data_IF_141018281423
#
_entry.id   IF_141018281423
#
_cell.length_a   1.000
_cell.length_b   1.000
_cell.length_c   1.000
_cell.angle_alpha   90.00
_cell.angle_beta   90.00
_cell.angle_gamma   90.00
#
_symmetry.space_group_name_H-M   'P 1'
#
loop_
_entity.id
_entity.type
_entity.pdbx_description
1 polymer ?
#
# COMPACT_ATOMS: atom_id res chain seq x y z
N UNK A 1 66.03 1.91 10.79
CA UNK A 1 64.33 0.78 11.24
C UNK A 1 63.33 2.00 12.36
N UNK A 2 63.66 3.14 13.54
CA UNK A 2 63.14 3.76 13.94
C UNK A 2 62.10 4.63 13.15
N UNK A 3 62.48 5.26 11.81
CA UNK A 3 61.44 6.46 11.37
C UNK A 3 60.19 5.36 10.40
N UNK A 4 60.98 4.18 10.67
CA UNK A 4 59.64 3.38 9.93
C UNK A 4 58.70 2.94 10.69
N UNK A 5 59.10 2.28 11.90
CA UNK A 5 58.46 2.07 12.90
C UNK A 5 57.18 3.47 13.47
N UNK A 6 57.95 4.85 13.75
CA UNK A 6 56.79 5.77 13.62
C UNK A 6 55.81 6.31 12.58
N UNK A 7 56.68 6.20 11.74
CA UNK A 7 55.68 5.96 10.38
C UNK A 7 54.36 5.65 10.33
N UNK A 8 54.76 3.70 10.75
CA UNK A 8 53.69 2.86 11.10
C UNK A 8 52.74 3.10 12.34
N UNK A 9 53.51 3.51 13.25
CA UNK A 9 52.41 3.96 14.43
C UNK A 9 51.47 5.50 13.84
N UNK A 10 52.28 5.71 13.46
CA UNK A 10 50.90 7.51 12.49
C UNK A 10 49.99 6.42 12.04
N UNK A 11 50.14 5.76 11.03
CA UNK A 11 49.15 5.23 10.46
C UNK A 11 48.27 4.28 10.75
N UNK A 12 48.74 3.62 12.05
CA UNK A 12 48.14 2.57 13.14
C UNK A 12 46.73 3.49 13.67
N UNK A 13 47.45 4.99 14.24
CA UNK A 13 46.61 5.92 14.92
C UNK A 13 45.88 6.59 14.10
N UNK A 14 46.00 7.12 12.74
CA UNK A 14 45.20 8.04 12.03
C UNK A 14 44.35 6.49 11.37
N UNK A 15 44.46 5.47 11.66
CA UNK A 15 43.65 4.29 10.92
C UNK A 15 42.76 4.02 11.86
N UNK A 16 42.73 4.35 13.52
CA UNK A 16 42.23 4.07 14.51
C UNK A 16 41.20 5.56 14.52
N UNK A 17 41.78 6.05 14.18
CA UNK A 17 40.60 7.89 14.53
C UNK A 17 39.90 7.52 13.18
N UNK A 18 40.05 7.14 12.05
CA UNK A 18 39.09 7.36 11.04
C UNK A 18 38.05 5.87 11.24
N UNK A 19 38.73 4.94 11.69
CA UNK A 19 37.47 3.78 12.52
C UNK A 19 36.68 4.19 13.40
N UNK A 20 37.12 4.87 14.44
CA UNK A 20 36.11 5.53 15.64
C UNK A 20 35.48 6.29 15.28
N UNK A 21 35.64 7.49 13.92
CA UNK A 21 34.73 8.13 13.42
C UNK A 21 33.72 7.65 12.34
N UNK A 22 33.89 6.71 11.92
CA UNK A 22 33.32 5.93 10.87
C UNK A 22 32.08 5.10 11.87
N UNK A 23 32.13 4.65 13.44
CA UNK A 23 31.64 3.96 14.30
C UNK A 23 30.69 4.97 14.67
N UNK A 24 31.23 5.81 15.48
CA UNK A 24 30.86 6.99 15.53
C UNK A 24 29.30 7.42 14.60
N UNK A 25 29.98 8.20 13.17
CA UNK A 25 28.81 8.44 12.84
C UNK A 25 27.62 7.18 12.17
N UNK A 26 27.99 6.29 12.20
CA UNK A 26 27.17 5.21 12.51
C UNK A 26 26.15 4.68 13.13
N UNK A 27 27.06 5.04 14.65
CA UNK A 27 25.82 5.13 15.96
C UNK A 27 24.57 6.40 15.82
N UNK A 28 25.29 7.86 15.45
CA UNK A 28 24.87 8.87 15.42
C UNK A 28 23.67 8.65 14.15
N UNK A 29 23.70 8.08 12.72
CA UNK A 29 22.72 7.39 12.15
C UNK A 29 21.95 6.70 12.33
N UNK A 30 22.04 5.50 13.39
CA UNK A 30 21.29 4.89 13.95
C UNK A 30 20.08 5.48 14.93
N UNK A 31 20.76 6.31 15.93
CA UNK A 31 20.10 6.73 16.90
C UNK A 31 18.84 8.09 16.06
N UNK A 32 19.61 8.39 15.31
CA UNK A 32 18.75 9.84 14.44
C UNK A 32 18.01 9.04 13.53
N UNK A 33 17.94 7.49 12.89
CA UNK A 33 17.10 7.14 12.66
C UNK A 33 15.84 6.21 13.86
N UNK A 34 16.42 6.00 14.67
CA UNK A 34 15.73 5.28 15.83
C UNK A 34 14.41 6.03 16.65
N UNK A 35 15.06 7.32 16.76
CA UNK A 35 14.45 8.58 17.57
C UNK A 35 13.41 9.40 16.09
N UNK A 36 14.05 9.87 14.90
CA UNK A 36 13.09 10.48 13.75
C UNK A 36 11.89 9.44 13.28
N UNK A 37 12.03 8.12 13.00
CA UNK A 37 11.09 7.15 12.42
C UNK A 37 10.20 6.80 13.84
N UNK A 38 10.37 7.28 15.03
CA UNK A 38 9.43 6.68 16.14
C UNK A 38 9.70 5.41 16.21
N UNK A 39 10.89 4.24 16.13
CA UNK A 39 11.18 3.14 15.81
C UNK A 39 11.05 2.34 17.09
N UNK A 40 10.96 3.04 18.21
CA UNK A 40 10.21 2.29 19.63
C UNK A 40 8.87 1.71 19.05
N UNK A 41 8.10 2.60 18.75
CA UNK A 41 6.96 1.39 18.35
C UNK A 41 6.75 0.06 17.44
N UNK A 42 7.49 0.03 16.42
CA UNK A 42 7.95 -1.06 15.25
C UNK A 42 8.95 -1.59 15.53
N UNK A 43 9.96 -1.29 15.90
CA UNK A 43 11.44 -2.32 15.74
C UNK A 43 11.84 -3.23 16.86
N UNK A 44 10.83 -3.61 17.83
CA UNK A 44 10.71 -4.51 18.16
C UNK A 44 10.03 -5.57 17.81
N UNK A 45 8.86 -5.21 16.82
CA UNK A 45 8.55 -6.63 16.32
C UNK A 45 8.74 -6.93 14.85
N UNK A 46 10.10 -5.79 14.44
CA UNK A 46 10.87 -6.18 13.15
C UNK A 46 12.20 -6.55 13.77
N UNK A 47 12.65 -6.66 15.18
CA UNK A 47 13.28 -7.68 15.15
C UNK A 47 13.13 -9.11 15.78
N UNK A 48 11.43 -8.81 16.56
CA UNK A 48 11.46 -10.49 16.47
C UNK A 48 11.03 -10.98 15.33
N UNK A 49 10.79 -10.58 14.36
CA UNK A 49 10.33 -11.62 13.10
C UNK A 49 11.79 -11.74 12.50
N UNK A 50 12.90 -11.35 12.96
CA UNK A 50 14.52 -11.44 11.96
C UNK A 50 14.23 -13.02 13.11
N UNK A 51 14.14 -13.02 13.71
CA UNK A 51 14.59 -14.59 15.05
C UNK A 51 13.44 -15.84 14.93
N UNK A 52 12.05 -15.45 14.23
CA UNK A 52 11.04 -16.18 14.00
C UNK A 52 11.17 -16.99 13.05
N UNK A 53 10.80 -18.76 13.11
CA UNK A 53 10.66 -19.07 12.08
C UNK A 53 9.85 -18.39 10.76
N UNK A 54 10.10 -18.96 9.78
CA UNK A 54 9.20 -17.93 8.65
C UNK A 54 8.87 -18.85 7.37
N UNK A 55 7.61 -18.70 7.39
CA UNK A 55 7.40 -19.90 6.11
C UNK A 55 7.77 -19.49 5.04
N UNK A 56 8.35 -19.99 4.33
CA UNK A 56 8.99 -19.89 3.46
C UNK A 56 9.00 -20.91 1.70
N UNK A 57 8.72 -20.74 0.71
CA UNK A 57 8.97 -21.82 -0.17
C UNK A 57 9.96 -20.94 -1.66
N UNK A 58 10.83 -21.99 -1.61
CA UNK A 58 11.44 -21.89 -3.08
C UNK A 58 10.75 -20.34 -3.90
N UNK A 59 11.93 -19.31 -4.71
CA UNK A 59 11.34 -18.60 -5.35
C UNK A 59 10.19 -19.05 -6.78
N UNK A 60 10.62 -20.23 -7.22
CA UNK A 60 10.26 -21.04 -8.23
C UNK A 60 8.73 -20.57 -7.81
N UNK A 61 8.05 -21.13 -7.24
CA UNK A 61 6.92 -21.65 -6.15
C UNK A 61 6.30 -20.56 -5.89
N UNK A 62 6.79 -19.29 -6.04
CA UNK A 62 6.40 -17.81 -5.35
C UNK A 62 5.42 -17.18 -6.43
N UNK A 63 4.14 -16.86 -5.73
CA UNK A 63 3.14 -15.55 -6.56
C UNK A 63 3.82 -14.23 -6.07
N UNK A 64 4.14 -13.18 -6.36
CA UNK A 64 4.47 -12.08 -5.96
C UNK A 64 3.25 -11.06 -6.78
N UNK A 65 2.35 -11.06 -5.91
CA UNK A 65 1.14 -10.08 -6.24
C UNK A 65 1.47 -8.88 -5.59
N UNK A 66 2.00 -7.91 -6.81
CA UNK A 66 2.45 -6.46 -6.31
C UNK A 66 0.98 -5.69 -6.73
N UNK A 67 1.21 -4.24 -5.71
CA UNK A 67 -0.10 -3.56 -5.89
C UNK A 67 0.28 -2.12 -5.62
N UNK A 68 -0.27 -1.30 -6.13
CA UNK A 68 -0.24 0.23 -6.15
C UNK A 68 -1.13 1.16 -5.47
N UNK A 69 -1.13 1.41 -4.16
CA UNK A 69 -2.05 2.32 -3.10
C UNK A 69 -1.42 3.85 -3.61
N UNK A 70 -2.50 4.58 -4.00
CA UNK A 70 -1.76 6.16 -3.92
C UNK A 70 -3.23 7.03 -3.39
N UNK A 71 -2.41 8.14 -2.52
CA UNK A 71 -3.23 9.31 -1.98
C UNK A 71 -3.12 10.29 -2.83
N UNK A 72 -3.77 9.70 -4.47
CA UNK A 72 -3.89 10.63 -5.03
C UNK A 72 -5.20 12.09 -5.01
N UNK A 73 -3.94 13.27 -5.21
CA UNK A 73 -4.42 14.40 -4.14
C UNK A 73 -4.44 15.38 -5.32
N UNK A 74 -5.12 15.82 -6.07
CA UNK A 74 -5.01 16.57 -7.71
C UNK A 74 -4.50 18.24 -6.91
N UNK A 75 -5.45 18.22 -5.80
CA UNK A 75 -5.39 19.16 -5.39
C UNK A 75 -6.70 20.01 -5.51
N UNK A 76 -7.47 21.56 -4.81
CA UNK A 76 -8.76 21.74 -4.53
C UNK A 76 -8.70 22.98 -5.76
N UNK A 77 -7.66 23.50 -6.00
CA UNK A 77 -7.66 24.10 -7.49
C UNK A 77 -8.35 24.33 -9.00
N UNK A 78 -8.26 25.15 -9.32
CA UNK A 78 -8.98 25.41 -10.62
C UNK A 78 -8.08 24.59 -11.92
N UNK A 79 -6.82 24.13 -11.21
CA UNK A 79 -5.87 23.06 -12.29
C UNK A 79 -5.91 21.59 -11.55
N UNK A 80 -6.46 21.33 -10.56
CA UNK A 80 -6.69 19.81 -10.56
C UNK A 80 -7.48 19.72 -11.36
N UNK A 81 -8.10 19.46 -11.98
CA UNK A 81 -8.65 18.84 -13.43
C UNK A 81 -7.33 18.34 -14.63
N UNK A 82 -7.09 19.34 -14.95
CA UNK A 82 -5.95 19.71 -16.05
C UNK A 82 -4.41 18.96 -15.48
N UNK A 83 -4.20 18.78 -14.29
CA UNK A 83 -3.33 17.71 -13.46
C UNK A 83 -3.60 16.56 -13.99
N UNK A 84 -4.80 16.44 -13.08
CA UNK A 84 -5.12 14.55 -13.36
C UNK A 84 -5.06 14.25 -14.50
N UNK A 85 -5.87 14.58 -15.94
CA UNK A 85 -5.68 14.84 -17.37
C UNK A 85 -4.26 14.26 -17.51
N UNK A 86 -3.76 15.31 -17.43
CA UNK A 86 -2.46 14.91 -18.03
C UNK A 86 -1.18 13.85 -17.03
N UNK A 87 -1.75 13.51 -15.75
CA UNK A 87 -1.23 12.33 -14.90
C UNK A 87 -1.88 11.24 -15.86
N UNK A 88 -2.70 11.31 -16.15
CA UNK A 88 -3.94 10.25 -16.44
C UNK A 88 -3.49 9.34 -18.17
N UNK A 89 -3.03 10.48 -18.60
CA UNK A 89 -2.31 10.52 -20.13
C UNK A 89 -0.75 9.34 -19.98
N UNK A 90 0.03 10.38 -19.36
CA UNK A 90 1.32 9.72 -19.13
C UNK A 90 1.37 8.33 -18.45
N UNK A 91 0.36 8.43 -16.98
CA UNK A 91 0.42 7.06 -16.60
C UNK A 91 -0.07 5.92 -17.66
N UNK A 92 -1.38 5.78 -18.48
CA UNK A 92 -1.51 5.07 -19.34
C UNK A 92 -0.32 4.74 -20.47
N UNK A 93 0.32 5.94 -20.67
CA UNK A 93 1.54 5.01 -22.04
C UNK A 93 2.34 4.16 -21.09
N UNK A 94 2.81 4.68 -19.99
CA UNK A 94 3.83 3.43 -18.67
C UNK A 94 3.49 2.11 -18.62
N UNK A 95 1.89 2.45 -17.96
CA UNK A 95 0.71 1.28 -17.64
C UNK A 95 0.92 0.07 -19.52
N UNK A 96 0.81 0.50 -20.38
CA UNK A 96 0.69 -0.49 -21.50
C UNK A 96 1.90 -1.04 -21.67
N UNK A 97 3.34 -0.47 -21.57
CA UNK A 97 4.45 -1.32 -21.83
C UNK A 97 4.81 -2.32 -20.58
N UNK A 98 3.80 -2.65 -19.39
CA UNK A 98 4.22 -3.15 -18.29
C UNK A 98 3.20 -4.50 -17.93
N UNK A 99 3.77 -5.80 -18.08
CA UNK A 99 2.85 -6.68 -17.77
C UNK A 99 3.38 -7.69 -17.22
N UNK A 100 1.88 -7.97 -16.61
CA UNK A 100 2.80 -9.57 -14.94
C UNK A 100 2.64 -10.72 -16.09
N UNK A 101 3.11 -12.03 -15.33
CA UNK A 101 3.04 -13.40 -15.70
C UNK A 101 2.63 -13.64 -16.77
N UNK A 102 0.65 -13.26 -16.63
CA UNK A 102 -0.07 -13.62 -17.20
C UNK A 102 -0.72 -12.59 -18.39
N UNK A 103 0.47 -11.63 -18.89
CA UNK A 103 -0.03 -10.61 -19.74
C UNK A 103 -1.07 -9.64 -18.90
N UNK A 104 -1.30 -9.24 -18.06
CA UNK A 104 -2.11 -8.44 -17.65
C UNK A 104 -1.19 -7.37 -17.00
N UNK A 105 -1.93 -6.04 -17.86
CA UNK A 105 -1.27 -4.39 -17.82
C UNK A 105 -1.31 -4.11 -16.06
N UNK A 106 -0.26 -3.44 -16.22
CA UNK A 106 0.02 -2.61 -14.79
C UNK A 106 -1.15 -1.83 -14.36
N UNK A 107 -1.81 -2.00 -13.57
CA UNK A 107 -3.12 -1.16 -12.72
C UNK A 107 -2.94 -0.33 -11.35
N UNK A 108 -3.43 0.79 -11.20
CA UNK A 108 -3.05 1.70 -9.96
C UNK A 108 -4.42 1.14 -9.25
N UNK A 109 -4.13 1.64 -7.66
CA UNK A 109 -5.80 1.83 -6.98
C UNK A 109 -5.61 3.48 -6.72
N UNK A 110 -6.29 4.13 -6.57
CA UNK A 110 -6.59 5.65 -6.92
C UNK A 110 -7.78 6.04 -5.83
N UNK A 111 -6.34 6.02 -4.19
CA UNK A 111 -7.73 6.20 -3.36
C UNK A 111 -8.21 7.71 -3.24
N UNK A 112 -8.89 7.87 -3.56
CA UNK A 112 -9.10 9.94 -4.11
C UNK A 112 -9.93 10.22 -3.07
N UNK A 113 -9.31 11.42 -2.25
CA UNK A 113 -9.90 12.48 -1.30
C UNK A 113 -11.04 13.06 -1.75
N UNK A 114 -12.08 12.50 -0.83
CA UNK A 114 -13.90 12.94 -0.62
C UNK A 114 -13.54 14.43 -0.25
N UNK A 115 -12.71 15.39 0.33
CA UNK A 115 -12.56 16.34 0.78
C UNK A 115 -11.90 17.39 -0.12
N UNK A 116 -11.07 16.83 -1.28
CA UNK A 116 -11.26 17.96 -2.79
C UNK A 116 -12.46 18.20 -3.70
N UNK A 117 -13.29 16.97 -3.56
CA UNK A 117 -14.49 17.11 -3.56
C UNK A 117 -14.21 17.78 -5.67
N UNK A 118 -13.30 16.56 -6.47
CA UNK A 118 -13.53 17.56 -7.69
C UNK A 118 -14.51 16.43 -8.83
N UNK A 119 -15.87 16.83 -9.13
CA UNK A 119 -16.55 15.71 -9.33
C UNK A 119 -15.56 15.00 -11.22
N UNK A 120 -14.88 16.12 -12.01
CA UNK A 120 -14.63 15.97 -12.86
C UNK A 120 -12.86 15.19 -12.87
N UNK A 121 -12.32 15.18 -11.83
CA UNK A 121 -11.50 14.37 -11.49
C UNK A 121 -11.73 12.92 -10.81
N UNK A 122 -13.03 12.36 -10.29
CA UNK A 122 -13.70 11.53 -10.20
C UNK A 122 -14.05 10.82 -10.91
N UNK A 123 -14.95 11.75 -12.21
CA UNK A 123 -15.37 11.32 -13.24
C UNK A 123 -14.37 10.64 -14.37
N UNK A 124 -12.81 11.41 -14.61
CA UNK A 124 -12.08 11.18 -14.92
C UNK A 124 -11.21 9.55 -15.02
N UNK A 125 -10.78 9.60 -13.34
CA UNK A 125 -10.75 8.42 -12.42
C UNK A 125 -11.39 7.30 -13.60
N UNK A 126 -12.63 7.04 -12.61
CA UNK A 126 -13.88 5.87 -12.84
C UNK A 126 -13.95 5.51 -14.74
N UNK A 127 -13.51 6.41 -15.90
CA UNK A 127 -13.73 6.50 -17.16
C UNK A 127 -12.06 5.46 -17.12
N UNK A 128 -11.04 5.83 -16.75
CA UNK A 128 -9.78 5.45 -17.00
C UNK A 128 -9.86 3.95 -16.13
N UNK A 129 -10.28 3.86 -15.13
CA UNK A 129 -10.96 2.44 -14.29
C UNK A 129 -11.85 1.62 -15.12
N UNK A 130 -12.70 2.43 -16.01
CA UNK A 130 -13.41 1.18 -16.89
C UNK A 130 -12.70 0.65 -18.35
N UNK A 131 -11.86 1.53 -18.31
CA UNK A 131 -10.44 0.96 -19.55
C UNK A 131 -9.35 0.12 -19.10
N UNK A 132 -10.09 -0.01 -17.74
CA UNK A 132 -8.61 -1.33 -17.31
C UNK A 132 -7.70 -0.76 -16.69
N UNK A 133 -7.15 0.62 -16.59
CA UNK A 133 -6.24 1.32 -15.94
C UNK A 133 -6.31 1.30 -14.56
N UNK A 134 -7.00 0.91 -14.05
CA UNK A 134 -7.18 0.76 -12.51
C UNK A 134 -8.24 0.67 -11.79
N UNK A 135 -8.85 0.82 -10.27
CA UNK A 135 -9.86 0.87 -9.47
C UNK A 135 -9.59 2.20 -8.91
N UNK A 136 -10.97 2.82 -8.39
CA UNK A 136 -11.15 3.81 -7.31
C UNK A 136 -11.83 3.73 -6.31
N UNK A 137 -11.08 3.81 -5.18
CA UNK A 137 -11.18 4.10 -3.64
C UNK A 137 -11.32 4.78 -2.48
N UNK A 138 -11.77 5.10 -1.52
CA UNK A 138 -12.34 5.70 -0.58
C UNK A 138 -10.74 6.50 0.01
N UNK A 139 -10.31 7.87 -0.59
CA UNK A 139 -9.25 8.79 0.62
C UNK A 139 -9.91 9.56 1.44
N UNK A 140 -9.29 10.10 3.02
CA UNK A 140 -10.26 11.18 3.11
C UNK A 140 -9.46 11.60 4.64
N UNK A 141 -9.05 13.20 4.43
CA UNK A 141 -8.45 13.80 5.34
C UNK A 141 -9.91 14.52 6.23
N UNK A 142 -11.04 13.73 6.59
CA UNK A 142 -12.51 14.37 6.79
C UNK A 142 -11.52 15.55 8.63
N UNK A 143 -12.33 16.45 8.58
CA UNK A 143 -12.24 17.50 9.54
C UNK A 143 -12.87 16.54 10.94
N UNK A 144 -11.91 16.48 11.96
CA UNK A 144 -12.08 16.30 13.58
C UNK A 144 -13.28 16.40 13.86
N UNK A 145 -13.72 14.48 13.96
CA UNK A 145 -15.13 13.91 14.55
C UNK A 145 -15.17 13.54 15.74
N UNK A 146 -16.31 12.30 15.59
CA UNK A 146 -16.26 11.67 16.76
C UNK A 146 -17.12 10.20 16.21
N UNK A 147 -17.44 9.35 17.33
CA UNK A 147 -18.13 7.81 16.60
C UNK A 147 -19.38 8.88 16.49
N UNK A 148 -19.73 9.33 16.98
CA UNK A 148 -21.45 9.80 16.46
C UNK A 148 -21.72 10.48 15.15
N UNK A 149 -20.71 11.21 15.15
CA UNK A 149 -21.36 12.00 13.54
C UNK A 149 -20.53 11.25 12.60
N UNK A 150 -19.27 10.61 12.80
CA UNK A 150 -18.58 10.08 11.51
C UNK A 150 -19.29 9.27 10.51
N UNK A 151 -20.06 8.57 11.25
CA UNK A 151 -21.48 7.76 10.43
C UNK A 151 -22.05 8.64 9.49
N UNK A 152 -22.70 9.14 9.52
CA UNK A 152 -23.25 10.24 9.05
C UNK A 152 -22.47 11.52 7.41
N UNK A 153 -21.51 11.57 8.46
CA UNK A 153 -19.95 11.96 7.18
C UNK A 153 -20.01 11.13 6.32
N UNK A 154 -19.53 9.75 6.62
CA UNK A 154 -19.10 8.71 5.78
C UNK A 154 -20.16 8.45 4.50
N UNK A 155 -21.46 8.21 5.18
CA UNK A 155 -22.78 8.11 4.18
C UNK A 155 -22.21 9.02 3.01
N UNK A 156 -22.13 10.56 3.21
CA UNK A 156 -22.73 11.52 2.67
C UNK A 156 -21.13 11.26 1.64
N UNK A 157 -19.99 10.89 2.17
CA UNK A 157 -18.95 10.65 1.10
C UNK A 157 -19.29 8.96 0.27
N UNK A 158 -19.81 8.45 0.44
CA UNK A 158 -20.23 6.83 -0.30
C UNK A 158 -21.14 7.64 -1.22
N UNK A 159 -22.23 7.83 -1.18
CA UNK A 159 -22.95 8.45 -1.69
C UNK A 159 -22.30 9.70 -3.03
N UNK A 160 -21.67 10.41 -2.69
CA UNK A 160 -20.58 11.37 -3.83
C UNK A 160 -20.31 10.73 -4.34
N UNK A 161 -19.35 9.17 -4.40
CA UNK A 161 -18.91 8.32 -4.70
C UNK A 161 -19.56 7.72 -5.77
N UNK A 162 -20.60 7.07 -5.29
CA UNK A 162 -21.48 6.41 -6.27
C UNK A 162 -23.00 7.18 -7.03
N UNK A 163 -22.82 8.73 -6.80
CA UNK A 163 -23.21 9.31 -8.30
C UNK A 163 -22.13 8.87 -9.71
N UNK A 164 -20.59 8.72 -9.58
CA UNK A 164 -19.87 8.44 -10.97
C UNK A 164 -20.29 6.32 -10.66
N UNK A 165 -20.77 5.85 -10.18
CA UNK A 165 -20.31 4.01 -10.32
C UNK A 165 -19.44 3.71 -9.00
N UNK A 166 -18.81 4.95 -8.64
CA UNK A 166 -17.84 4.62 -8.06
C UNK A 166 -18.01 3.84 -6.47
N UNK A 167 -17.14 2.31 -5.67
CA UNK A 167 -17.51 2.65 -4.42
C UNK A 167 -18.55 1.52 -4.28
N UNK A 168 -19.21 0.73 -5.45
CA UNK A 168 -20.15 -0.17 -5.49
C UNK A 168 -19.53 -1.04 -6.35
N UNK A 169 -20.28 -2.46 -6.29
CA UNK A 169 -19.46 -3.65 -6.85
C UNK A 169 -21.13 -3.55 -8.21
N UNK A 170 -20.34 -4.11 -9.30
CA UNK A 170 -21.19 -4.71 -10.14
C UNK A 170 -21.82 -6.24 -10.37
N UNK A 171 -22.97 -6.36 -10.66
CA UNK A 171 -23.59 -7.23 -10.98
C UNK A 171 -25.14 -6.98 -10.46
N UNK A 172 -25.85 -7.88 -10.46
CA UNK A 172 -28.03 -7.77 -9.93
C UNK A 172 -27.85 -7.01 -8.69
N UNK A 173 -27.35 -7.35 -7.81
CA UNK A 173 -26.74 -6.80 -6.38
C UNK A 173 -26.01 -6.55 -6.27
N UNK A 174 -26.10 -4.97 -6.41
CA UNK A 174 -24.99 -4.14 -6.27
C UNK A 174 -24.84 -3.75 -4.89
N UNK A 175 -23.56 -3.55 -4.00
CA UNK A 175 -23.45 -3.39 -2.75
C UNK A 175 -22.36 -2.39 -2.70
N UNK A 176 -22.25 -1.59 -1.53
CA UNK A 176 -21.26 -0.51 -1.00
C UNK A 176 -20.19 -1.32 -0.74
N UNK A 177 -18.62 -1.29 -1.36
CA UNK A 177 -17.60 -1.92 -1.27
C UNK A 177 -17.09 -1.01 -1.69
N UNK A 178 -15.51 -0.54 -0.53
CA UNK A 178 -14.21 0.09 -0.72
C UNK A 178 -13.54 -0.27 -0.13
N UNK A 179 -12.29 -0.28 -0.68
CA UNK A 179 -11.12 0.19 0.26
C UNK A 179 -10.61 1.37 1.19
N UNK A 180 -9.97 1.58 1.55
CA UNK A 180 -10.11 3.09 3.07
C UNK A 180 -8.52 3.17 3.13
N UNK A 181 -7.92 4.20 2.85
CA UNK A 181 -6.99 5.35 3.10
C UNK A 181 -7.48 6.41 4.08
N UNK A 182 -6.89 6.32 5.63
CA UNK A 182 -6.92 7.19 6.33
C UNK A 182 -6.04 8.63 5.96
N UNK A 183 -6.11 10.02 5.47
CA UNK A 183 -5.49 10.48 4.43
C UNK A 183 -4.61 11.71 5.76
N UNK A 184 -4.95 11.41 6.52
CA UNK A 184 -4.20 12.26 8.26
C UNK A 184 -3.59 11.15 8.81
N UNK A 185 -3.34 9.89 8.47
CA UNK A 185 -2.59 9.03 9.13
C UNK A 185 -3.21 8.74 10.64
N UNK A 186 -4.09 9.04 10.77
CA UNK A 186 -5.01 8.98 12.03
C UNK A 186 -6.19 8.11 12.43
N UNK A 187 -5.91 6.96 11.98
CA UNK A 187 -6.96 5.54 12.05
C UNK A 187 -7.47 5.39 13.56
N UNK A 188 -8.59 5.02 13.54
CA UNK A 188 -9.34 4.73 15.06
C UNK A 188 -8.50 5.58 16.22
N UNK A 189 -8.82 7.18 15.57
CA UNK A 189 -8.28 8.14 16.97
C UNK A 189 -6.82 8.31 17.37
N UNK A 190 -5.60 7.50 16.35
CA UNK A 190 -4.59 7.26 17.01
C UNK A 190 -3.76 8.52 17.02
N UNK A 191 -4.21 9.51 16.67
CA UNK A 191 -3.89 10.77 16.96
C UNK A 191 -5.08 12.30 16.80
N UNK A 192 -4.87 13.36 17.18
CA UNK A 192 -5.37 14.14 17.98
C UNK A 192 -6.56 14.92 16.43
N UNK A 193 -6.15 14.44 15.48
CA UNK A 193 -6.79 15.23 14.55
C UNK A 193 -8.26 14.27 13.81
N UNK A 194 -7.93 12.79 14.31
CA UNK A 194 -9.29 11.79 13.81
C UNK A 194 -10.39 12.23 14.43
N UNK A 195 -10.60 12.03 16.03
CA UNK A 195 -11.66 11.92 17.01
C UNK A 195 -12.46 11.05 16.90
N UNK A 196 -12.42 9.45 15.81
CA UNK A 196 -13.35 9.28 15.62
C UNK A 196 -12.58 7.47 16.48
N UNK A 197 -13.70 7.30 17.20
CA UNK A 197 -13.48 5.82 17.98
C UNK A 197 -13.93 4.85 17.07
N UNK A 198 -13.30 3.57 17.79
CA UNK A 198 -14.55 2.51 16.91
C UNK A 198 -14.57 2.53 15.63
N UNK A 199 -13.53 4.01 14.39
CA UNK A 199 -13.71 3.82 13.51
C UNK A 199 -13.80 2.81 12.32
N UNK A 200 -12.89 1.56 13.10
CA UNK A 200 -12.84 0.51 12.05
C UNK A 200 -14.20 -0.20 12.28
N UNK A 201 -14.56 -0.61 13.05
CA UNK A 201 -16.48 -1.08 12.89
C UNK A 201 -16.94 -0.09 12.35
N UNK A 202 -16.89 0.89 12.68
CA UNK A 202 -17.69 2.45 11.42
C UNK A 202 -17.59 2.15 9.86
N UNK A 203 -16.06 2.11 9.60
CA UNK A 203 -15.78 1.83 7.99
C UNK A 203 -16.39 0.15 7.85
N UNK A 204 -16.06 -0.52 8.53
CA UNK A 204 -16.85 -1.89 8.23
C UNK A 204 -18.28 -2.47 7.42
N UNK A 205 -19.01 -1.59 8.54
CA UNK A 205 -20.54 -1.94 8.66
C UNK A 205 -20.76 -1.13 7.81
N UNK A 206 -19.96 -0.32 7.06
CA UNK A 206 -20.51 0.73 5.75
C UNK A 206 -20.31 0.25 4.72
N UNK A 207 -19.19 -0.68 4.64
CA UNK A 207 -18.55 -1.52 3.27
C UNK A 207 -17.89 -1.80 3.26
N UNK A 208 -16.59 -0.84 3.84
CA UNK A 208 -15.43 -1.11 3.95
C UNK A 208 -14.73 -2.69 3.95
N UNK A 209 -13.74 -3.10 3.15
CA UNK A 209 -13.57 -4.34 2.98
C UNK A 209 -12.40 -4.39 3.58
N UNK A 210 -11.53 -3.24 3.11
CA UNK A 210 -10.05 -3.36 4.22
C UNK A 210 -9.90 -1.90 4.05
N UNK A 211 -8.38 -1.44 5.35
CA UNK A 211 -7.52 -0.75 5.28
C UNK A 211 -6.46 -0.44 4.56
N UNK A 212 -5.73 0.36 3.71
CA UNK A 212 -4.67 0.20 3.05
C UNK A 212 -3.86 1.55 3.55
N UNK A 213 -3.95 2.48 4.86
CA UNK A 213 -3.27 3.73 5.68
C UNK A 213 -1.84 2.94 5.69
N UNK A 214 -1.36 1.68 6.25
CA UNK A 214 0.05 1.71 6.76
C UNK A 214 1.00 1.01 5.48
N UNK A 215 2.17 1.71 5.65
CA UNK A 215 2.92 2.60 6.85
C UNK A 215 2.54 3.62 6.98
N UNK A 216 2.73 4.27 8.19
CA UNK A 216 2.77 5.76 8.51
C UNK A 216 4.10 5.95 9.45
N UNK A 217 5.43 5.14 9.11
CA UNK A 217 6.22 5.25 10.34
C UNK A 217 6.86 7.03 10.34
N UNK A 218 7.50 7.31 11.32
CA UNK A 218 7.72 8.67 12.33
C UNK A 218 6.46 9.10 12.74
N UNK A 219 5.39 8.34 12.91
CA UNK A 219 3.60 8.84 13.48
C UNK A 219 3.93 8.07 14.56
N UNK A 220 3.29 8.45 15.85
CA UNK A 220 2.53 7.53 16.75
C UNK A 220 1.44 6.87 16.18
N UNK A 221 0.91 7.15 14.85
CA UNK A 221 -0.08 6.15 14.01
C UNK A 221 0.59 5.04 13.89
N UNK A 222 1.48 4.90 13.93
CA UNK A 222 2.21 3.69 13.15
C UNK A 222 1.91 2.17 14.22
N UNK A 223 1.45 1.49 13.30
CA UNK A 223 1.19 0.18 14.27
C UNK A 223 2.58 -0.38 14.81
N UNK A 224 2.52 -0.84 16.01
CA UNK A 224 3.39 -1.81 16.34
C UNK A 224 3.75 -3.66 15.68
N UNK A 225 2.74 -3.89 15.07
CA UNK A 225 2.47 -5.05 14.23
C UNK A 225 2.68 -4.47 12.37
N UNK A 226 3.78 -5.08 12.29
CA UNK A 226 4.45 -4.29 10.73
C UNK A 226 4.12 -6.03 10.18
N UNK A 227 4.57 -5.35 8.81
CA UNK A 227 4.97 -6.47 7.44
C UNK A 227 3.70 -7.90 7.33
N UNK A 228 1.97 -7.60 8.13
CA UNK A 228 1.04 -8.26 7.93
C UNK A 228 -0.04 -8.12 7.37
N UNK A 229 -0.84 -9.29 7.35
CA UNK A 229 -1.94 -8.98 6.86
C UNK A 229 -3.02 -9.55 8.15
N UNK A 230 -4.05 -9.01 8.54
CA UNK A 230 -4.66 -8.81 9.99
C UNK A 230 -5.87 -8.29 10.36
N UNK A 231 -6.35 -8.54 11.11
CA UNK A 231 -7.92 -8.84 11.01
C UNK A 231 -7.48 -7.95 13.04
N UNK A 232 -8.25 -6.49 12.86
CA UNK A 232 -8.07 -5.67 14.01
C UNK A 232 -9.64 -5.89 14.97
N UNK A 233 -9.54 -6.16 16.22
CA UNK A 233 -10.91 -5.95 16.96
C UNK A 233 -10.52 -4.38 17.66
N UNK A 234 -11.46 -4.17 17.20
CA UNK A 234 -11.85 -2.52 17.73
C UNK A 234 -12.56 -2.30 19.14
N UNK A 235 -12.13 -1.06 19.36
CA UNK A 235 -12.61 -1.02 20.86
C UNK A 235 -12.84 0.31 21.34
N UNK A 236 -12.93 1.01 22.58
CA UNK A 236 -13.15 2.15 22.55
C UNK A 236 -11.95 2.96 22.63
N UNK A 237 -11.13 2.68 23.19
CA UNK A 237 -9.55 2.94 22.86
C UNK A 237 -8.90 3.13 21.29
N UNK A 238 -7.98 4.04 21.51
CA UNK A 238 -7.26 4.51 20.32
C UNK A 238 -6.87 3.48 19.76
N UNK A 239 -6.68 3.41 18.30
CA UNK A 239 -5.74 2.98 17.62
C UNK A 239 -5.84 1.38 18.20
N UNK A 240 -6.58 0.86 18.08
CA UNK A 240 -7.51 -0.59 18.07
C UNK A 240 -6.24 -1.40 16.83
N UNK A 241 -6.48 -0.97 15.75
CA UNK A 241 -4.80 -1.90 14.99
C UNK A 241 -3.79 -1.94 15.60
N UNK A 242 -3.02 -1.59 16.65
CA UNK A 242 -2.32 -1.99 16.83
C UNK A 242 -1.88 -2.89 17.17
N UNK A 243 -2.42 -3.98 17.05
CA UNK A 243 -2.42 -5.44 17.32
C UNK A 243 -3.55 -5.89 16.41
N UNK A 244 -3.43 -7.23 16.09
CA UNK A 244 -4.54 -8.37 15.62
C UNK A 244 -4.16 -9.58 15.33
N UNK A 245 -5.42 -10.50 14.97
CA UNK A 245 -4.92 -11.81 14.54
C UNK A 245 -4.96 -11.62 12.96
N UNK A 246 -3.54 -12.30 13.03
CA UNK A 246 -3.04 -12.89 11.19
C UNK A 246 -4.19 -13.32 10.56
N UNK A 247 -4.19 -13.25 9.31
CA UNK A 247 -5.11 -13.91 8.54
C UNK A 247 -4.48 -15.37 8.43
N UNK A 248 -5.10 -16.43 8.78
CA UNK A 248 -4.61 -17.44 8.63
C UNK A 248 -5.75 -18.43 7.82
N UNK A 249 -5.06 -19.44 6.87
CA UNK A 249 -5.56 -20.47 6.60
C UNK A 249 -6.69 -21.30 6.80
N UNK A 250 -7.61 -21.34 6.55
CA UNK A 250 -8.70 -21.79 7.15
C UNK A 250 -9.14 -21.33 8.71
N UNK A 251 -9.59 -20.08 8.77
CA UNK A 251 -9.35 -19.37 10.21
C UNK A 251 -10.67 -18.01 9.11
N UNK A 252 -11.62 -18.19 8.63
CA UNK A 252 -12.19 -16.95 7.98
C UNK A 252 -12.45 -15.96 9.34
N UNK A 253 -12.31 -14.72 9.05
CA UNK A 253 -13.21 -13.92 10.17
C UNK A 253 -14.25 -12.78 8.86
N UNK A 254 -15.31 -12.64 9.54
CA UNK A 254 -15.88 -12.20 8.17
C UNK A 254 -16.59 -11.32 9.72
N UNK A 255 -16.58 -10.30 10.54
CA UNK A 255 -17.31 -9.63 10.98
C UNK A 255 -16.06 -8.46 12.14
N UNK A 256 -15.09 -7.93 11.13
CA UNK A 256 -14.15 -7.19 11.72
C UNK A 256 -13.66 -6.76 10.41
N UNK A 257 -12.42 -5.69 10.34
CA UNK A 257 -11.84 -4.75 9.10
C UNK A 257 -10.67 -5.64 8.75
N UNK A 258 -10.03 -5.56 7.88
CA UNK A 258 -8.82 -6.27 7.98
C UNK A 258 -7.80 -4.95 7.77
N UNK A 259 -7.08 -4.82 8.44
CA UNK A 259 -5.14 -3.97 7.65
C UNK A 259 -4.49 -4.81 7.09
N UNK A 260 -4.16 -4.64 5.84
CA UNK A 260 -3.14 -4.37 4.73
C UNK A 260 -2.44 -4.18 4.83
N UNK A 261 -1.29 -4.40 5.21
CA UNK A 261 0.51 -3.80 5.56
C UNK A 261 1.31 -3.61 4.12
N UNK A 262 1.87 -2.65 3.99
CA UNK A 262 3.51 -2.83 3.10
C UNK A 262 4.76 -3.40 3.74
N UNK A 263 5.40 -3.92 2.78
CA UNK A 263 6.93 -3.60 3.67
C UNK A 263 7.82 -2.86 4.03
N UNK A 264 7.53 -2.92 5.30
CA UNK A 264 9.00 -2.11 6.47
C UNK A 264 9.87 -2.79 6.44
N UNK A 265 11.24 -2.70 5.81
CA UNK A 265 12.60 -3.36 6.27
C UNK A 265 13.44 -1.62 6.64
N UNK A 266 14.76 -2.79 6.91
CA UNK A 266 15.89 -1.87 7.27
C UNK A 266 17.09 -2.43 6.60
N UNK A 267 17.84 -1.65 5.66
CA UNK A 267 19.09 -1.93 5.48
C UNK A 267 20.44 -1.39 6.62
N UNK A 268 20.87 -2.40 7.58
CA UNK A 268 21.48 -2.35 8.82
C UNK A 268 22.81 -1.63 8.69
N UNK A 269 23.42 -1.60 7.42
CA UNK A 269 24.57 -0.96 7.14
C UNK A 269 24.49 0.35 7.14
N UNK A 270 23.78 1.18 6.39
CA UNK A 270 23.28 2.05 6.04
C UNK A 270 21.86 2.86 7.34
N UNK A 271 21.61 2.56 8.08
CA UNK A 271 20.44 2.20 8.99
C UNK A 271 19.13 3.16 7.99
N UNK A 272 19.30 3.23 6.41
CA UNK A 272 18.05 3.82 5.88
C UNK A 272 17.15 2.41 5.82
N UNK A 273 15.77 3.35 6.43
CA UNK A 273 14.61 2.45 6.26
C UNK A 273 14.02 2.36 5.07
N UNK A 274 13.47 1.32 4.88
CA UNK A 274 12.38 0.97 3.70
C UNK A 274 10.84 0.98 4.11
N UNK A 275 10.03 1.49 3.85
CA UNK A 275 8.39 1.87 4.28
C UNK A 275 7.76 1.69 2.67
N UNK A 276 8.10 1.46 1.55
CA UNK A 276 7.07 0.86 0.75
C UNK A 276 6.91 2.35 -0.35
N UNK A 277 6.74 3.37 0.10
CA UNK A 277 7.37 4.82 -0.29
C UNK A 277 7.75 4.71 -1.25
N UNK A 278 7.33 5.30 -3.08
CA UNK A 278 7.42 5.32 -3.74
C UNK A 278 7.40 6.80 -4.75
N UNK A 279 8.47 7.57 -4.04
CA UNK A 279 8.56 9.23 -4.10
C UNK A 279 9.80 9.84 -4.04
N UNK A 280 9.67 11.05 -4.49
CA UNK A 280 11.33 11.75 -4.94
C UNK A 280 12.05 11.99 -3.58
N UNK A 281 11.87 11.35 -2.39
CA UNK A 281 13.07 11.24 -1.50
C UNK A 281 13.68 9.77 -1.02
N UNK A 282 12.48 8.93 -1.59
CA UNK A 282 12.31 7.54 -1.43
C UNK A 282 12.06 7.17 -2.90
N UNK A 283 12.81 7.14 -3.70
CA UNK A 283 13.59 6.45 -5.29
C UNK A 283 13.22 4.79 -5.28
N UNK A 284 12.54 3.84 -6.33
CA UNK A 284 12.24 2.76 -5.87
C UNK A 284 13.80 2.09 -6.75
N UNK A 285 14.95 1.11 -6.24
CA UNK A 285 15.66 0.76 -6.64
C UNK A 285 15.85 -0.76 -6.52
N UNK A 286 16.45 -1.66 -7.07
CA UNK A 286 16.24 -3.17 -7.62
C UNK A 286 16.59 -3.36 -5.78
N UNK A 287 17.49 -3.05 -5.14
CA UNK A 287 17.32 -3.18 -3.60
C UNK A 287 16.19 -3.28 -2.93
N UNK A 288 15.60 -2.35 -3.11
CA UNK A 288 14.22 -1.96 -2.47
C UNK A 288 13.14 -3.07 -2.63
N UNK A 289 13.36 -3.16 -4.05
CA UNK A 289 12.29 -4.40 -4.50
C UNK A 289 12.24 -5.60 -4.20
N UNK A 290 14.00 -6.30 -4.06
CA UNK A 290 14.10 -7.39 -3.62
C UNK A 290 13.81 -6.99 -1.72
N UNK A 291 13.63 -6.29 -0.93
CA UNK A 291 13.49 -6.06 0.44
C UNK A 291 12.38 -6.06 0.37
N UNK A 292 10.94 -5.77 -0.44
CA UNK A 292 10.05 -5.87 -0.38
C UNK A 292 9.28 -7.56 -0.51
N UNK A 293 9.82 -8.05 -1.75
CA UNK A 293 9.71 -9.24 -1.75
C UNK A 293 9.88 -10.16 -0.54
N UNK A 294 11.31 -9.56 -0.17
CA UNK A 294 12.24 -10.78 1.17
C UNK A 294 11.27 -10.21 2.33
N UNK A 295 10.19 -8.89 2.18
CA UNK A 295 9.36 -8.68 3.83
C UNK A 295 8.56 -10.03 4.03
N UNK A 296 8.30 -10.36 2.65
CA UNK A 296 7.39 -11.78 2.65
C UNK A 296 5.78 -12.21 3.82
N UNK A 297 5.28 -10.84 3.22
CA UNK A 297 3.87 -10.31 3.63
C UNK A 297 2.93 -11.69 2.95
N UNK A 298 2.53 -12.85 4.21
CA UNK A 298 1.59 -13.45 3.23
C UNK A 298 0.22 -13.59 4.60
N UNK A 299 -0.73 -14.59 3.82
CA UNK A 299 -1.78 -15.58 4.73
C UNK A 299 -0.99 -16.55 5.34
N UNK A 300 -0.78 -16.66 6.75
CA UNK A 300 -0.58 -17.79 7.35
C UNK A 300 -0.81 -19.39 6.70
N UNK A 301 0.03 -20.40 6.48
CA UNK A 301 0.11 -21.33 5.75
C UNK A 301 -0.34 -20.92 4.49
N UNK A 302 0.28 -20.30 3.66
CA UNK A 302 0.10 -19.36 2.10
C UNK A 302 1.16 -18.81 1.66
N UNK A 303 2.53 -18.97 2.14
CA UNK A 303 4.11 -18.67 1.74
C UNK A 303 4.53 -18.44 0.66
N UNK A 304 3.48 -19.11 -0.77
CA UNK A 304 3.24 -18.92 -1.62
C UNK A 304 3.44 -17.83 -2.20
N UNK A 305 1.93 -17.11 -1.72
CA UNK A 305 1.80 -15.84 -2.30
C UNK A 305 1.96 -14.66 -1.49
N UNK A 306 2.50 -14.15 -1.89
CA UNK A 306 3.71 -12.86 -1.43
C UNK A 306 3.10 -11.56 -1.75
N UNK A 307 2.46 -10.87 -0.85
CA UNK A 307 2.01 -9.29 -1.26
C UNK A 307 3.23 -8.48 -0.62
N UNK A 308 2.95 -7.75 -1.97
CA UNK A 308 3.93 -6.01 -1.78
C UNK A 308 2.94 -5.43 -2.26
N UNK A 309 2.59 -4.39 -1.30
CA UNK A 309 1.72 -3.26 -1.17
C UNK A 309 3.04 -1.74 -1.33
N UNK A 310 2.75 -1.05 -2.05
CA UNK A 310 3.54 -0.25 -2.18
C UNK A 310 2.48 1.45 -2.54
N UNK A 311 3.22 2.32 -2.11
CA UNK A 311 2.28 3.52 -1.71
C UNK A 311 3.18 4.88 -2.62
N UNK A 312 2.14 5.89 -2.56
CA UNK A 312 2.80 7.07 -3.70
C UNK A 312 1.73 8.64 -3.17
N UNK A 313 2.33 9.58 -3.35
CA UNK A 313 1.07 10.55 -3.81
C UNK A 313 1.38 11.24 -5.05
N UNK A 314 0.69 10.14 -5.89
CA UNK A 314 1.60 9.81 -7.14
C UNK A 314 1.17 11.09 -7.83
N UNK A 315 0.35 12.03 -7.80
CA UNK A 315 0.47 13.71 -8.83
C UNK A 315 0.83 14.27 -7.94
N UNK A 316 1.17 14.48 -6.89
CA UNK A 316 1.94 15.38 -5.75
C UNK A 316 3.42 14.97 -6.58
N UNK A 317 4.00 13.82 -6.84
CA UNK A 317 5.54 13.56 -6.93
C UNK A 317 5.35 12.86 -8.83
N UNK A 318 4.77 13.77 -9.60
CA UNK A 318 4.89 13.34 -10.68
C UNK A 318 6.47 13.33 -11.56
N UNK A 319 6.92 13.81 -10.68
CA UNK A 319 8.84 14.00 -11.29
C UNK A 319 9.21 12.35 -11.45
N UNK A 320 9.11 12.03 -9.80
CA UNK A 320 9.02 10.77 -9.87
C UNK A 320 8.45 9.05 -10.84
N UNK A 321 7.16 9.65 -10.50
CA UNK A 321 5.82 8.36 -10.58
C UNK A 321 6.01 8.44 -12.19
N UNK A 322 5.73 9.64 -13.25
CA UNK A 322 5.39 9.72 -14.13
C UNK A 322 6.80 10.12 -15.54
N UNK A 323 7.70 10.91 -14.54
CA UNK A 323 9.30 11.13 -15.79
C UNK A 323 10.12 10.22 -15.64
N UNK A 324 10.43 9.29 -14.62
CA UNK A 324 11.72 9.29 -14.71
C UNK A 324 11.80 7.11 -13.94
N UNK A 325 10.79 7.31 -12.60
CA UNK A 325 11.21 5.77 -11.86
C UNK A 325 10.23 4.38 -11.91
N UNK A 326 8.74 5.05 -12.49
CA UNK A 326 7.92 4.33 -12.16
C UNK A 326 7.79 3.21 -13.19
N UNK A 327 8.46 3.49 -14.73
CA UNK A 327 8.76 3.01 -15.74
C UNK A 327 10.12 1.87 -15.59
N UNK A 328 10.78 2.26 -15.16
CA UNK A 328 12.29 1.90 -14.17
C UNK A 328 12.02 0.96 -12.81
N UNK A 329 11.15 1.01 -12.27
CA UNK A 329 10.64 -0.09 -11.48
C UNK A 329 10.04 -1.40 -11.56
N UNK A 330 9.02 -0.83 -12.46
CA UNK A 330 7.94 -1.70 -12.81
C UNK A 330 9.13 -2.86 -13.78
N UNK A 331 9.66 -2.78 -14.99
CA UNK A 331 10.68 -2.74 -16.03
C UNK A 331 11.71 -4.15 -14.19
N UNK A 332 12.37 -3.06 -13.62
CA UNK A 332 12.97 -4.12 -12.36
C UNK A 332 12.22 -4.96 -11.71
N UNK A 333 11.16 -4.85 -11.53
CA UNK A 333 10.38 -6.09 -10.92
C UNK A 333 10.34 -6.84 -11.68
N UNK A 334 9.92 -6.64 -12.88
CA UNK A 334 9.16 -8.16 -14.39
C UNK A 334 11.09 -8.52 -13.94
N UNK A 335 11.78 -7.79 -14.23
CA UNK A 335 13.07 -8.38 -14.46
C UNK A 335 14.23 -9.51 -13.40
N UNK A 336 13.36 -8.65 -11.89
CA UNK A 336 14.07 -9.81 -10.70
C UNK A 336 13.02 -11.22 -10.85
N UNK A 337 11.78 -10.60 -10.90
CA UNK A 337 10.74 -11.93 -10.70
C UNK A 337 11.23 -13.09 -12.07
N UNK A 338 11.68 -12.35 -13.05
CA UNK A 338 11.82 -13.43 -14.48
C UNK A 338 13.20 -14.36 -13.89
N UNK A 339 14.55 -13.54 -13.63
CA UNK A 339 15.15 -13.91 -13.04
C UNK A 339 15.45 -14.92 -12.55
N UNK A 340 14.27 -14.56 -11.41
CA UNK A 340 14.13 -15.88 -9.93
C UNK A 340 12.98 -17.18 -10.25
N UNK A 341 12.74 -17.07 -11.76
CA UNK A 341 11.57 -17.92 -11.59
C UNK A 341 10.11 -17.53 -10.93
N UNK A 342 9.92 -16.36 -10.05
CA UNK A 342 9.16 -15.83 -9.18
C UNK A 342 7.47 -15.31 -10.35
N UNK A 343 6.57 -16.10 -10.20
CA UNK A 343 5.22 -15.83 -10.98
C UNK A 343 4.94 -14.18 -10.02
N UNK A 344 4.43 -13.15 -11.24
CA UNK A 344 4.43 -12.11 -10.76
C UNK A 344 2.73 -11.68 -11.43
N UNK A 345 1.89 -10.58 -10.54
CA UNK A 345 0.91 -10.76 -10.85
C UNK A 345 0.56 -9.36 -10.48
N UNK A 346 0.37 -8.17 -11.42
CA UNK A 346 -0.26 -6.87 -11.14
C UNK A 346 -1.95 -6.64 -10.25
N UNK A 347 -2.06 -6.42 -9.76
CA UNK A 347 -3.64 -6.29 -8.82
C UNK A 347 -3.77 -5.08 -8.12
N UNK A 348 -4.96 -4.83 -8.30
CA UNK A 348 -5.54 -3.68 -7.61
C UNK A 348 -5.98 -3.74 -5.96
N UNK A 349 -6.20 -2.76 -4.91
CA UNK A 349 -6.17 -3.11 -3.48
C UNK A 349 -7.60 -4.26 -3.42
N UNK A 350 -8.26 -3.85 -4.00
CA UNK A 350 -10.13 -4.86 -4.26
C UNK A 350 -9.26 -6.55 -4.43
N UNK A 351 -8.54 -6.60 -5.54
CA UNK A 351 -8.38 -7.98 -5.79
C UNK A 351 -7.33 -8.22 -4.84
N UNK A 352 -6.28 -7.79 -4.42
CA UNK A 352 -5.62 -8.15 -2.99
C UNK A 352 -6.07 -8.55 -2.40
N UNK A 353 -7.52 -7.92 -1.66
CA UNK A 353 -8.45 -8.10 -0.64
C UNK A 353 -8.86 -9.82 -1.09
N UNK A 354 -9.37 -9.91 -1.96
CA UNK A 354 -9.88 -11.11 -2.84
C UNK A 354 -8.98 -12.39 -2.67
N UNK A 355 -7.58 -12.09 -3.08
CA UNK A 355 -6.20 -12.86 -3.20
C UNK A 355 -6.41 -13.66 -1.88
N UNK A 356 -6.61 -12.22 -0.51
CA UNK A 356 -6.31 -12.64 1.03
C UNK A 356 -7.27 -13.67 1.33
N UNK A 357 -8.41 -13.53 0.75
CA UNK A 357 -9.93 -14.22 1.34
C UNK A 357 -9.86 -15.77 0.66
N UNK A 358 -9.13 -15.68 -0.50
CA UNK A 358 -9.13 -16.94 -1.11
C UNK A 358 -8.64 -17.76 -0.42
N UNK A 359 -6.92 -17.30 -0.32
CA UNK A 359 -5.97 -18.20 0.73
C UNK A 359 -6.77 -18.01 1.96
N UNK A 360 -7.35 -17.40 2.66
CA UNK A 360 -8.18 -17.73 3.94
C UNK A 360 -8.42 -18.58 4.10
N UNK A 361 -9.64 -18.77 2.99
CA UNK A 361 -10.53 -19.88 2.70
C UNK A 361 -10.24 -21.21 2.49
N UNK A 362 -8.81 -21.17 2.54
CA UNK A 362 -7.86 -22.58 1.94
C UNK A 362 -8.26 -22.97 0.35
N UNK A 363 -7.78 -21.44 -0.20
CA UNK A 363 -7.67 -21.71 -1.85
C UNK A 363 -6.23 -21.45 -2.11
N UNK A 364 -5.49 -22.45 -3.29
CA UNK A 364 -4.30 -22.48 -3.27
C UNK A 364 -4.07 -22.93 -4.90
N UNK A 365 -2.79 -22.82 -5.61
CA UNK A 365 -2.47 -22.78 -6.84
C UNK A 365 -2.43 -21.13 -7.13
N UNK A 366 -2.80 -21.04 -8.68
CA UNK A 366 -2.74 -19.67 -9.38
C UNK A 366 -3.59 -18.57 -8.84
N UNK A 367 -3.09 -17.43 -8.16
CA UNK A 367 -4.07 -16.47 -7.86
C UNK A 367 -4.77 -16.05 -8.96
N UNK A 368 -4.43 -15.84 -10.24
CA UNK A 368 -5.20 -15.19 -11.29
C UNK A 368 -7.01 -16.01 -11.09
N UNK A 369 -7.10 -16.99 -10.57
CA UNK A 369 -8.41 -17.81 -10.36
C UNK A 369 -9.34 -17.00 -9.49
N UNK A 370 -8.99 -16.31 -8.64
CA UNK A 370 -9.30 -15.51 -7.69
C UNK A 370 -9.57 -14.09 -7.49
N UNK A 371 -9.37 -13.22 -8.32
CA UNK A 371 -9.13 -11.83 -8.23
C UNK A 371 -10.82 -11.37 -7.80
N UNK A 372 -11.64 -11.84 -8.03
CA UNK A 372 -13.10 -11.44 -8.05
C UNK A 372 -13.28 -12.14 -7.20
N UNK A 373 -13.25 -13.04 -6.05
CA UNK A 373 -13.61 -14.05 -4.91
C UNK A 373 -14.71 -13.36 -3.95
N UNK A 374 -14.22 -12.81 -3.65
CA UNK A 374 -15.47 -12.04 -2.77
C UNK A 374 -16.08 -10.87 -2.92
N UNK A 375 -15.30 -10.01 -3.65
CA UNK A 375 -15.69 -8.71 -3.87
C UNK A 375 -16.02 -9.10 -5.17
N UNK A 376 -17.18 -8.77 -5.78
CA UNK A 376 -17.16 -8.28 -7.24
C UNK A 376 -16.40 -7.31 -7.81
N UNK A 377 -15.98 -7.20 -9.22
CA UNK A 377 -15.74 -6.30 -9.87
C UNK A 377 -16.36 -4.75 -9.58
N UNK A 378 -15.79 -3.65 -9.64
CA UNK A 378 -16.22 -2.49 -9.37
C UNK A 378 -17.56 -1.98 -10.47
N UNK A 379 -18.58 -1.30 -10.33
CA UNK A 379 -19.76 -1.00 -10.97
C UNK A 379 -19.02 0.05 -12.55
N UNK A 380 -18.17 1.22 -12.11
CA UNK A 380 -17.31 1.92 -13.06
C UNK A 380 -16.53 0.41 -14.33
N UNK A 381 -16.37 -0.93 -14.08
CA UNK A 381 -15.96 -1.62 -14.73
C UNK A 381 -17.02 -1.64 -15.67
N UNK A 382 -18.13 -1.37 -15.66
CA UNK A 382 -18.58 -1.86 -16.53
C UNK A 382 -20.23 -0.54 -17.05
N UNK A 383 -19.41 0.49 -16.82
CA UNK A 383 -19.56 1.71 -17.39
C UNK A 383 -19.57 2.22 -18.92
N UNK A 384 -18.50 1.60 -19.80
CA UNK A 384 -18.30 1.48 -21.19
C UNK A 384 -19.27 1.07 -21.96
N UNK A 385 -19.93 -0.04 -21.18
CA UNK A 385 -20.73 -1.24 -22.21
C UNK A 385 -21.85 -0.75 -22.28
N UNK A 386 -22.47 0.27 -20.74
CA UNK A 386 -23.60 0.77 -20.18
C UNK A 386 -24.41 1.96 -21.39
N UNK A 387 -23.27 2.70 -21.42
CA UNK A 387 -22.79 3.75 -22.17
C UNK A 387 -22.99 3.23 -23.69
N UNK A 388 -22.15 2.78 -24.22
CA UNK A 388 -22.73 1.83 -25.64
C UNK A 388 -23.96 1.48 -25.71
N UNK A 389 -24.24 0.57 -24.79
CA UNK A 389 -25.73 0.16 -25.07
C UNK A 389 -26.88 0.98 -24.76
N UNK A 390 -26.78 2.30 -24.32
CA UNK A 390 -27.32 3.46 -24.37
C UNK A 390 -27.72 4.45 -25.62
N UNK A 391 -26.39 4.50 -25.95
CA UNK A 391 -26.64 5.23 -27.14
C UNK A 391 -26.88 4.17 -28.53
N UNK A 392 -26.86 2.91 -28.34
CA UNK A 392 -27.58 2.21 -29.58
C UNK A 392 -29.06 1.75 -29.34
N UNK A 393 -29.80 2.19 -28.15
CA UNK A 393 -31.15 1.98 -27.98
C UNK A 393 -32.23 3.14 -28.28
N UNK A 394 -31.09 4.98 -28.77
CA UNK A 394 -31.97 5.55 -29.36
C UNK A 394 -32.30 5.24 -31.16
#
# INVERSE_FOLDING_TARGET
>A
MRAWTERRKKWVRMAAVIGAVLVFLYVVRAVYTFTFYKASVWFPSYLASLFASQETVADARKHVVFLMVDHYEPGRDEEAEARSERWLVRFRAIAERHHDSYGNRFRYSWFYPYDEHREQVLAGLCLAAAEGYGEVELHWHHPRSDSQRFPAMLDDAIRWFQHHDALVSAGPNPRTQFGFIHGVWALDDSQPRCGVRRELDILFQHGCYADFTFSTIGTVSQPRKINSIYYATDSDAPKSYDTGEDVTVGKPIEDRLMIFEGPIGLNWITWRLDYAAVEAWARPTPGRILRWIGANIHVQGRPEWVFVKVYSHGIQSQDVILDHDLDGMLRSLEEICRARGITLHYVTAREAYNLVKAAEAGKSGNPEDFRDYRVPKPATSTLLQRRASAASGL
#
